data_IF_481729561977
#
_entry.id   IF_481729561977
#
_cell.length_a   1.000
_cell.length_b   1.000
_cell.length_c   1.000
_cell.angle_alpha   90.00
_cell.angle_beta   90.00
_cell.angle_gamma   90.00
#
_symmetry.space_group_name_H-M   'P 1'
#
loop_
_entity.id
_entity.type
_entity.pdbx_description
1 polymer ?
#
# COMPACT_ATOMS: atom_id res chain seq x y z
N UNK A 1 18.63 2.31 -13.90
CA UNK A 1 18.11 3.57 -13.04
C UNK A 1 17.30 4.50 -13.71
N UNK A 2 17.56 4.89 -14.76
CA UNK A 2 16.55 5.58 -15.61
C UNK A 2 14.88 5.94 -15.85
N UNK A 3 15.11 4.51 -15.91
CA UNK A 3 13.52 3.92 -16.05
C UNK A 3 12.70 3.54 -15.03
N UNK A 4 13.10 3.63 -13.29
CA UNK A 4 12.50 3.63 -12.35
C UNK A 4 12.24 4.87 -11.93
N UNK A 5 13.35 6.07 -12.10
CA UNK A 5 13.34 7.34 -11.76
C UNK A 5 12.31 7.81 -12.50
N UNK A 6 11.89 7.70 -14.02
CA UNK A 6 10.77 7.77 -14.59
C UNK A 6 9.32 7.56 -14.03
N UNK A 7 9.54 6.63 -14.09
CA UNK A 7 7.99 5.43 -13.41
C UNK A 7 7.91 6.56 -11.97
N UNK A 8 9.13 6.84 -11.17
CA UNK A 8 8.67 7.52 -9.82
C UNK A 8 8.16 8.81 -10.42
N UNK A 9 8.89 9.52 -11.06
CA UNK A 9 8.51 11.68 -11.46
C UNK A 9 7.28 11.50 -11.69
N UNK A 10 6.93 10.45 -12.86
CA UNK A 10 5.44 10.73 -13.37
C UNK A 10 4.05 9.92 -12.79
N UNK A 11 4.91 9.20 -11.72
CA UNK A 11 3.61 8.67 -10.54
C UNK A 11 3.14 9.73 -9.45
N UNK A 12 4.27 10.76 -9.37
CA UNK A 12 4.29 11.58 -8.50
C UNK A 12 3.36 13.13 -9.42
N UNK A 13 4.16 13.29 -10.77
CA UNK A 13 3.28 14.28 -10.89
C UNK A 13 1.54 13.80 -11.38
N UNK A 14 0.97 12.45 -11.66
CA UNK A 14 -0.03 12.01 -11.29
C UNK A 14 -0.95 12.36 -10.09
N UNK A 15 0.12 11.89 -9.12
CA UNK A 15 -0.42 11.96 -7.82
C UNK A 15 -0.77 13.72 -7.29
N UNK A 16 0.41 14.27 -7.69
CA UNK A 16 0.17 15.72 -7.32
C UNK A 16 -0.90 16.15 -8.39
N UNK A 17 -1.14 16.22 -9.38
CA UNK A 17 -2.59 16.25 -10.09
C UNK A 17 -4.02 15.70 -9.39
N UNK A 18 -4.28 14.86 -9.08
CA UNK A 18 -5.00 14.20 -7.90
C UNK A 18 -5.29 14.69 -7.04
N UNK A 19 -4.13 15.18 -6.05
CA UNK A 19 -4.02 15.97 -4.82
C UNK A 19 -4.62 17.56 -4.99
N UNK A 20 -4.34 18.20 -6.35
CA UNK A 20 -4.75 19.70 -6.72
C UNK A 20 -5.96 19.67 -6.62
N UNK A 21 -6.27 18.49 -8.04
CA UNK A 21 -7.48 19.15 -8.97
C UNK A 21 -8.88 18.20 -8.25
N UNK A 22 -8.47 17.21 -7.77
CA UNK A 22 -9.65 15.92 -7.17
C UNK A 22 -9.95 15.97 -5.49
N UNK A 23 -9.18 15.86 -4.92
CA UNK A 23 -9.13 15.86 -3.45
C UNK A 23 -10.05 16.71 -2.68
N UNK A 24 -9.89 17.92 -3.11
CA UNK A 24 -10.70 18.69 -2.41
C UNK A 24 -12.24 19.17 -2.76
N UNK A 25 -12.18 18.65 -3.74
CA UNK A 25 -14.02 18.20 -3.85
C UNK A 25 -14.63 17.17 -3.37
N UNK A 26 -13.67 15.96 -3.25
CA UNK A 26 -14.59 14.44 -2.94
C UNK A 26 -15.30 15.06 -1.58
N UNK A 27 -16.14 14.53 -1.56
CA UNK A 27 -17.14 13.57 -0.25
C UNK A 27 -16.26 12.88 0.26
N UNK A 28 -16.28 12.94 1.21
CA UNK A 28 -16.11 11.82 2.50
C UNK A 28 -17.45 11.14 2.85
N UNK A 29 -16.99 9.44 2.32
CA UNK A 29 -18.25 8.89 2.43
C UNK A 29 -18.35 7.56 3.98
N UNK A 30 -18.55 6.89 4.42
CA UNK A 30 -18.87 6.30 5.84
C UNK A 30 -17.83 5.35 6.08
N UNK A 31 -17.05 4.44 4.73
CA UNK A 31 -16.49 3.42 5.22
C UNK A 31 -14.70 4.36 5.28
N UNK A 32 -14.99 5.58 4.02
CA UNK A 32 -13.58 6.22 4.23
C UNK A 32 -13.56 6.97 5.77
N UNK A 33 -14.69 7.37 6.22
CA UNK A 33 -14.74 8.08 7.39
C UNK A 33 -14.50 7.05 8.79
N UNK A 34 -14.86 6.21 8.86
CA UNK A 34 -14.38 5.00 9.35
C UNK A 34 -12.85 4.62 9.79
N UNK A 35 -12.21 4.25 8.57
CA UNK A 35 -10.32 4.44 8.58
C UNK A 35 -9.78 5.88 9.29
N UNK A 36 -10.73 6.72 8.55
CA UNK A 36 -9.85 8.04 9.00
C UNK A 36 -9.57 8.48 10.23
N UNK A 37 -11.13 8.15 11.19
CA UNK A 37 -11.50 8.26 12.42
C UNK A 37 -10.75 6.72 13.09
N UNK A 38 -9.69 6.19 12.43
CA UNK A 38 -9.21 5.17 13.29
C UNK A 38 -8.01 5.75 13.33
N UNK A 39 -7.66 6.05 11.93
CA UNK A 39 -5.77 6.66 11.71
C UNK A 39 -6.08 8.14 12.69
N UNK A 40 -6.78 8.90 12.86
CA UNK A 40 -7.05 10.04 13.85
C UNK A 40 -6.98 9.57 15.77
N UNK A 41 -7.50 8.53 15.40
CA UNK A 41 -7.25 8.08 16.78
C UNK A 41 -6.00 7.30 17.57
N UNK A 42 -5.46 6.80 16.35
CA UNK A 42 -4.11 6.29 16.60
C UNK A 42 -2.68 7.42 16.76
N UNK A 43 -3.02 8.65 15.97
CA UNK A 43 -2.23 9.52 15.60
C UNK A 43 -2.58 10.98 16.87
N UNK A 44 -3.87 10.69 17.65
CA UNK A 44 -3.96 11.80 19.24
C UNK A 44 -2.89 10.75 19.81
N UNK A 45 -3.10 9.41 20.13
CA UNK A 45 -2.50 8.32 21.27
C UNK A 45 -1.29 8.86 20.72
N UNK A 46 -0.55 8.51 19.67
CA UNK A 46 1.01 8.69 19.30
C UNK A 46 1.73 10.21 19.98
N UNK A 47 0.59 11.84 19.34
CA UNK A 47 0.79 13.05 20.12
C UNK A 47 1.65 13.30 21.20
N UNK A 48 0.35 12.27 22.04
CA UNK A 48 -0.14 12.77 23.46
C UNK A 48 1.35 12.04 24.29
N UNK A 49 1.47 11.21 23.53
CA UNK A 49 2.83 10.07 23.91
C UNK A 49 2.20 8.76 24.56
N UNK A 50 0.62 8.41 24.49
CA UNK A 50 0.22 7.14 25.28
C UNK A 50 0.48 6.14 24.26
N UNK A 51 1.49 5.59 24.57
CA UNK A 51 2.12 4.46 23.57
C UNK A 51 1.08 2.92 23.81
N UNK A 52 0.78 3.01 24.77
CA UNK A 52 -0.46 1.67 25.33
C UNK A 52 -1.28 2.04 25.04
N UNK A 53 -2.18 2.73 25.01
CA UNK A 53 -3.37 3.59 23.93
C UNK A 53 -3.59 3.25 22.64
N UNK A 54 -2.20 3.86 22.05
CA UNK A 54 -1.72 3.12 20.41
C UNK A 54 -1.99 1.57 19.92
N UNK A 55 -1.35 0.85 21.12
CA UNK A 55 -1.38 -0.71 20.60
C UNK A 55 -2.23 -1.28 20.93
N UNK A 56 -3.09 -1.04 22.11
CA UNK A 56 -4.70 -0.97 22.91
C UNK A 56 -5.62 -0.97 21.49
N UNK A 57 -5.37 0.63 20.81
CA UNK A 57 -6.26 0.76 20.16
C UNK A 57 -6.20 -0.44 18.35
N UNK A 58 -4.78 -0.61 18.26
CA UNK A 58 -4.31 -1.43 16.98
C UNK A 58 -5.10 -2.94 17.45
N UNK A 59 -4.77 -3.91 18.31
CA UNK A 59 -4.85 -4.63 18.60
C UNK A 59 -6.35 -4.89 18.50
N UNK A 60 -7.22 -4.11 19.06
CA UNK A 60 -8.75 -4.41 19.92
C UNK A 60 -9.75 -3.92 17.89
N UNK A 61 -9.02 -3.50 17.00
CA UNK A 61 -9.53 -3.46 16.28
C UNK A 61 -10.38 -5.12 15.37
N UNK A 62 -11.97 -5.43 15.38
CA UNK A 62 -12.40 -6.25 14.54
C UNK A 62 -13.04 -6.07 13.39
N UNK A 63 -13.67 -4.96 13.40
CA UNK A 63 -13.81 -5.25 11.60
C UNK A 63 -12.95 -4.91 10.49
N UNK A 64 -11.55 -3.86 11.13
CA UNK A 64 -10.84 -3.78 10.18
C UNK A 64 -9.64 -4.13 10.56
N UNK A 65 -8.74 -4.40 9.96
CA UNK A 65 -7.34 -5.02 10.33
C UNK A 65 -6.54 -3.47 10.63
N UNK A 66 -5.36 -3.56 11.28
CA UNK A 66 -4.98 -1.94 11.96
C UNK A 66 -3.90 -1.33 10.71
N UNK A 67 -3.32 -1.96 9.72
CA UNK A 67 -2.19 -1.68 9.11
C UNK A 67 -2.22 0.06 8.54
N UNK A 68 -3.03 0.19 7.96
CA UNK A 68 -3.57 1.36 7.41
C UNK A 68 -3.64 2.52 8.54
N UNK A 69 -4.47 2.35 9.33
CA UNK A 69 -4.20 3.85 10.06
C UNK A 69 -3.47 3.71 11.56
N UNK A 70 -2.29 2.27 11.63
CA UNK A 70 -1.03 2.09 12.04
C UNK A 70 -0.18 2.82 11.58
N UNK A 71 0.13 3.07 9.91
CA UNK A 71 1.42 3.95 9.15
C UNK A 71 0.65 4.63 8.94
N UNK A 72 -0.37 5.28 8.68
CA UNK A 72 -0.88 6.81 8.32
C UNK A 72 -0.68 7.70 9.70
N UNK A 73 -0.85 7.08 10.65
CA UNK A 73 -1.16 7.78 11.97
C UNK A 73 0.24 8.37 12.31
N UNK A 74 1.48 7.69 11.93
CA UNK A 74 3.09 7.66 12.04
C UNK A 74 2.98 9.15 11.40
N UNK A 75 2.75 9.12 10.01
CA UNK A 75 2.71 9.97 8.71
C UNK A 75 2.12 11.49 9.31
N UNK A 76 1.17 10.98 10.06
CA UNK A 76 0.31 12.10 10.92
C UNK A 76 1.40 13.53 11.64
N UNK A 77 2.25 12.61 12.02
CA UNK A 77 2.91 13.32 12.94
C UNK A 77 3.53 14.15 12.55
N UNK A 78 4.21 13.97 11.44
CA UNK A 78 5.14 14.92 10.34
C UNK A 78 4.43 15.99 9.63
N UNK A 79 2.92 15.90 9.40
CA UNK A 79 2.17 16.66 8.55
C UNK A 79 0.92 17.30 8.88
N UNK A 80 0.50 16.64 10.18
CA UNK A 80 -0.67 17.21 10.69
C UNK A 80 -1.79 16.62 10.40
N UNK A 81 -2.89 16.07 10.65
CA UNK A 81 -4.32 15.25 10.67
C UNK A 81 -4.97 16.65 9.81
N UNK A 82 -5.55 15.82 8.16
CA UNK A 82 -6.67 16.41 8.04
C UNK A 82 -7.62 15.06 6.85
N UNK A 83 -8.69 15.48 6.71
CA UNK A 83 -8.87 14.90 5.71
C UNK A 83 -8.10 14.31 4.40
N UNK A 84 -8.04 16.09 4.04
CA UNK A 84 -7.11 15.97 2.52
C UNK A 84 -5.97 15.41 3.01
N UNK A 85 -5.43 15.68 3.86
CA UNK A 85 -3.74 15.13 4.10
C UNK A 85 -3.90 13.49 4.24
N UNK A 86 -4.91 12.74 4.97
CA UNK A 86 -5.18 11.42 4.66
C UNK A 86 -5.00 10.86 3.39
N UNK A 87 -5.92 11.14 2.90
CA UNK A 87 -6.01 11.21 1.21
C UNK A 87 -4.49 11.10 0.38
N UNK A 88 -3.59 12.22 0.53
CA UNK A 88 -2.82 12.81 0.72
C UNK A 88 -1.55 11.77 0.90
N UNK A 89 -1.53 11.39 2.29
CA UNK A 89 -1.04 9.75 2.36
C UNK A 89 -1.15 8.59 1.75
N UNK A 90 -2.44 8.35 1.25
CA UNK A 90 -2.58 7.46 0.74
C UNK A 90 -2.03 7.02 -0.77
N UNK A 91 -1.90 8.61 -0.99
CA UNK A 91 -1.17 8.77 -2.74
C UNK A 91 0.57 8.23 -2.47
N UNK A 92 0.76 8.16 -1.62
CA UNK A 92 2.06 7.17 -1.20
C UNK A 92 2.20 6.31 -1.56
N UNK A 93 1.04 5.19 -1.17
CA UNK A 93 0.78 3.54 -1.92
C UNK A 93 1.31 3.55 -2.95
N UNK A 94 0.00 4.68 -3.85
CA UNK A 94 0.09 4.64 -5.48
C UNK A 94 1.70 4.59 -5.87
N UNK A 95 2.11 5.72 -5.04
CA UNK A 95 3.50 5.65 -5.76
C UNK A 95 4.24 4.69 -5.94
N UNK A 96 4.73 4.03 -4.91
CA UNK A 96 4.90 2.56 -4.39
C UNK A 96 4.53 1.42 -5.07
N UNK A 97 2.92 1.22 -5.38
CA UNK A 97 2.55 0.40 -6.46
C UNK A 97 2.94 0.78 -7.28
N UNK A 98 2.89 1.29 -8.21
CA UNK A 98 3.42 2.06 -9.41
C UNK A 98 5.13 1.40 -9.77
N UNK A 99 5.78 1.89 -8.69
CA UNK A 99 6.77 1.14 -8.61
C UNK A 99 7.54 -0.56 -8.54
N UNK A 100 6.78 -0.93 -8.40
CA UNK A 100 6.34 -2.46 -7.32
C UNK A 100 5.92 -3.02 -8.76
N UNK A 101 4.71 -2.12 -9.56
CA UNK A 101 4.46 -2.87 -10.83
C UNK A 101 5.89 -3.23 -12.10
N UNK A 102 5.81 -1.89 -11.86
CA UNK A 102 7.48 -1.81 -12.38
C UNK A 102 8.14 -3.13 -12.42
N UNK A 103 9.07 -3.15 -11.24
CA UNK A 103 9.88 -4.13 -10.55
C UNK A 103 8.85 -5.66 -10.99
N UNK A 104 8.06 -5.73 -10.65
CA UNK A 104 7.36 -6.87 -11.06
C UNK A 104 7.39 -6.98 -12.57
N UNK A 105 6.78 -6.70 -13.32
CA UNK A 105 6.81 -6.44 -14.59
C UNK A 105 7.89 -6.48 -15.57
N UNK A 106 8.77 -6.42 -15.03
CA UNK A 106 10.69 -6.63 -15.81
C UNK A 106 10.65 -7.81 -14.67
N UNK A 107 10.49 -8.21 -13.95
CA UNK A 107 11.14 -9.75 -13.45
C UNK A 107 10.65 -10.44 -13.93
N UNK A 108 8.97 -10.75 -14.29
CA UNK A 108 8.52 -11.84 -15.33
C UNK A 108 8.44 -11.08 -16.60
N UNK A 109 8.53 -10.60 -17.13
CA UNK A 109 9.02 -10.74 -19.18
C UNK A 109 10.35 -10.14 -18.74
N UNK A 110 11.36 -10.09 -17.82
CA UNK A 110 12.71 -10.42 -18.05
C UNK A 110 12.81 -8.99 -18.74
N UNK A 111 11.92 -8.19 -19.23
CA UNK A 111 12.11 -6.65 -19.80
C UNK A 111 11.74 -5.59 -19.44
N UNK A 112 12.44 -4.62 -19.85
CA UNK A 112 12.84 -3.07 -19.25
C UNK A 112 11.13 -2.32 -19.85
N UNK A 113 10.49 -2.97 -21.07
CA UNK A 113 9.73 -2.82 -21.72
C UNK A 113 8.37 -2.88 -21.41
N UNK A 114 8.61 -4.32 -20.93
CA UNK A 114 7.64 -4.91 -20.12
C UNK A 114 6.82 -4.33 -18.38
N UNK A 115 7.84 -4.11 -17.81
CA UNK A 115 7.84 -3.03 -17.02
C UNK A 115 6.94 -1.87 -17.04
N UNK A 116 8.07 -1.07 -17.38
CA UNK A 116 6.88 0.11 -18.28
C UNK A 116 6.09 0.41 -18.35
N UNK A 117 5.04 -1.06 -19.68
CA UNK A 117 4.33 -1.07 -20.10
C UNK A 117 3.05 -1.29 -18.75
N UNK A 118 3.77 -2.26 -17.97
CA UNK A 118 3.12 -2.88 -16.47
C UNK A 118 2.83 -1.24 -16.02
N UNK A 119 3.49 -0.94 -15.11
CA UNK A 119 3.47 0.56 -14.80
C UNK A 119 2.88 1.63 -15.28
N UNK A 120 2.44 2.00 -16.87
CA UNK A 120 1.89 2.57 -16.92
C UNK A 120 0.47 2.32 -17.14
N UNK A 121 -0.24 1.21 -17.41
CA UNK A 121 -1.63 0.53 -17.03
C UNK A 121 -2.00 0.84 -16.17
N UNK A 122 -1.13 0.44 -14.61
CA UNK A 122 -1.40 0.58 -13.40
C UNK A 122 -1.77 1.89 -12.86
N UNK A 123 -0.89 3.05 -13.48
CA UNK A 123 -1.12 4.23 -13.69
C UNK A 123 -2.15 4.61 -14.07
N UNK A 124 -2.56 4.18 -15.41
CA UNK A 124 -4.00 5.11 -15.91
C UNK A 124 -5.12 4.17 -16.15
N UNK A 125 -4.96 3.56 -15.23
CA UNK A 125 -6.28 2.78 -14.81
C UNK A 125 -7.23 3.51 -13.75
N UNK A 126 -8.48 3.75 -14.49
CA UNK A 126 -9.11 4.71 -13.70
C UNK A 126 -9.61 3.82 -11.89
N UNK A 127 -9.97 2.65 -12.33
CA UNK A 127 -10.05 2.04 -10.93
C UNK A 127 -9.04 2.32 -9.97
N UNK A 128 -7.85 1.89 -10.12
CA UNK A 128 -6.91 1.75 -9.54
C UNK A 128 -6.16 3.55 -8.87
N UNK A 129 -6.80 4.47 -9.97
CA UNK A 129 -6.38 5.44 -9.48
C UNK A 129 -7.91 5.75 -7.77
N UNK A 130 -9.03 5.56 -8.61
CA UNK A 130 -9.88 5.85 -7.45
C UNK A 130 -9.84 5.35 -6.44
N UNK A 131 -9.46 4.08 -6.04
CA UNK A 131 -8.67 3.10 -4.87
C UNK A 131 -7.54 3.89 -4.05
N UNK A 132 -6.88 4.47 -4.61
CA UNK A 132 -5.63 5.41 -4.08
C UNK A 132 -5.87 7.06 -3.76
N UNK A 133 -7.23 7.23 -4.33
CA UNK A 133 -7.41 8.62 -3.92
C UNK A 133 -8.11 8.38 -2.60
N UNK A 134 -8.69 7.54 -2.48
CA UNK A 134 -9.48 7.38 -1.33
C UNK A 134 -8.69 6.88 -0.23
N UNK A 135 -9.21 7.19 1.05
CA UNK A 135 -8.23 7.00 2.38
C UNK A 135 -8.86 5.48 2.96
N UNK A 136 -8.71 4.82 1.81
CA UNK A 136 -9.15 3.00 1.94
C UNK A 136 -8.24 1.72 2.35
N UNK A 137 -7.97 0.95 2.86
CA UNK A 137 -6.95 0.07 2.80
C UNK A 137 -6.56 -0.42 1.94
N UNK A 138 -7.63 -0.40 0.37
CA UNK A 138 -7.09 -1.05 -0.76
C UNK A 138 -5.94 -0.78 -1.14
N UNK A 139 -5.32 0.60 -1.02
CA UNK A 139 -3.86 1.32 -1.84
C UNK A 139 -2.89 0.51 -1.36
N UNK A 140 -2.84 0.87 0.19
CA UNK A 140 -1.96 -0.11 0.85
C UNK A 140 -1.96 -1.89 0.61
N UNK A 141 -2.90 -2.25 0.60
CA UNK A 141 -3.15 -3.68 0.36
C UNK A 141 -2.36 -4.17 -1.07
N UNK A 142 -2.88 -3.47 -1.89
CA UNK A 142 -2.62 -3.28 -3.08
C UNK A 142 -0.82 -3.85 -3.39
N UNK A 143 0.05 -2.55 -2.34
CA UNK A 143 1.16 -2.30 -2.53
C UNK A 143 2.15 -3.31 -1.94
N UNK A 144 1.11 -3.54 -0.75
CA UNK A 144 2.05 -5.01 0.24
C UNK A 144 1.74 -6.17 -0.54
N UNK A 145 0.67 -6.77 -1.30
CA UNK A 145 0.40 -7.58 -2.26
C UNK A 145 1.31 -7.57 -3.06
N UNK A 146 1.76 -6.83 -4.19
CA UNK A 146 2.55 -6.40 -5.32
C UNK A 146 4.40 -6.72 -4.90
N UNK A 147 4.34 -6.47 -3.19
CA UNK A 147 5.53 -6.24 -2.73
C UNK A 147 5.97 -7.62 -2.92
N UNK A 148 5.21 -8.33 -2.01
CA UNK A 148 5.28 -9.80 -1.30
C UNK A 148 5.03 -10.70 -2.65
N UNK A 149 4.64 -10.44 -3.95
CA UNK A 149 5.02 -11.30 -4.82
C UNK A 149 6.25 -11.22 -5.59
N UNK A 150 6.41 -9.68 -5.69
CA UNK A 150 7.73 -9.69 -6.29
C UNK A 150 8.66 -10.23 -5.40
N UNK A 151 8.89 -9.87 -3.74
CA UNK A 151 9.90 -10.67 -2.85
C UNK A 151 9.78 -12.10 -3.33
N UNK A 152 8.76 -13.15 -3.36
CA UNK A 152 8.15 -14.03 -3.29
C UNK A 152 9.39 -14.68 -4.89
N UNK A 153 9.04 -14.09 -5.91
CA UNK A 153 10.14 -14.46 -7.04
C UNK A 153 11.57 -14.30 -6.88
N UNK A 154 11.69 -13.34 -6.09
CA UNK A 154 13.81 -13.11 -5.81
C UNK A 154 13.76 -14.02 -4.82
N UNK A 155 13.24 -14.85 -3.82
CA UNK A 155 13.20 -15.44 -2.83
C UNK A 155 13.67 -16.90 -3.79
N UNK A 156 12.61 -17.16 -4.86
CA UNK A 156 12.85 -18.34 -5.41
C UNK A 156 14.18 -18.69 -5.75
N UNK A 157 14.27 -17.25 -6.84
CA UNK A 157 15.65 -17.20 -7.40
C UNK A 157 16.92 -17.38 -6.37
N UNK A 158 17.23 -16.62 -5.41
CA UNK A 158 17.79 -17.05 -3.96
C UNK A 158 17.87 -17.89 -3.56
N UNK A 159 17.16 -18.80 -3.38
CA UNK A 159 17.00 -20.09 -2.66
C UNK A 159 17.80 -20.15 -1.03
N UNK A 160 17.09 -19.25 -0.23
CA UNK A 160 17.99 -18.75 1.28
C UNK A 160 16.38 -18.51 2.07
N UNK A 161 16.92 -18.98 3.45
CA UNK A 161 15.96 -18.83 4.00
C UNK A 161 15.73 -17.19 4.35
N UNK A 162 16.30 -16.84 5.18
CA UNK A 162 16.46 -15.66 4.78
C UNK A 162 15.18 -14.94 3.77
N UNK A 163 15.51 -15.05 2.90
CA UNK A 163 14.47 -14.55 1.54
C UNK A 163 13.31 -14.68 1.65
N UNK A 164 13.00 -16.21 2.00
CA UNK A 164 11.71 -16.53 2.58
C UNK A 164 11.46 -15.91 3.71
N UNK A 165 12.08 -15.67 5.01
CA UNK A 165 11.59 -14.88 5.82
C UNK A 165 10.33 -13.61 5.91
N UNK A 166 11.61 -12.92 4.80
CA UNK A 166 11.36 -11.48 3.85
C UNK A 166 10.09 -11.53 3.63
N UNK A 167 9.39 -12.91 2.58
CA UNK A 167 8.23 -12.96 2.21
C UNK A 167 7.57 -13.21 3.18
N UNK A 168 7.54 -13.76 4.01
CA UNK A 168 7.08 -13.85 5.12
C UNK A 168 6.49 -12.75 5.80
N UNK A 169 7.07 -11.97 6.43
CA UNK A 169 6.63 -10.58 6.64
C UNK A 169 6.03 -9.89 5.72
N UNK A 170 5.93 -9.61 4.57
CA UNK A 170 5.45 -8.99 3.55
C UNK A 170 3.93 -9.90 3.72
N UNK A 171 3.77 -10.99 3.65
CA UNK A 171 2.25 -11.39 3.63
C UNK A 171 1.90 -11.03 4.87
N UNK A 172 2.70 -11.43 5.97
CA UNK A 172 2.26 -10.99 7.06
C UNK A 172 1.37 -9.08 7.24
N UNK A 173 2.12 -8.51 6.68
CA UNK A 173 1.46 -7.19 6.05
C UNK A 173 0.66 -7.07 5.26
N UNK A 174 0.40 -7.88 4.01
CA UNK A 174 -0.82 -8.17 3.32
C UNK A 174 -2.01 -8.63 4.30
N UNK A 175 -2.04 -9.66 5.30
CA UNK A 175 -2.25 -10.36 6.37
C UNK A 175 -3.36 -8.53 7.17
N UNK A 176 -2.45 -8.12 7.25
CA UNK A 176 -2.68 -7.08 8.67
C UNK A 176 -3.32 -5.74 7.87
N UNK A 177 -3.48 -5.96 6.43
CA UNK A 177 -4.21 -4.55 5.48
C UNK A 177 -5.20 -5.13 5.41
N UNK A 178 -5.55 -6.31 4.71
CA UNK A 178 -6.56 -6.89 4.48
C UNK A 178 -6.77 -8.65 4.27
N UNK A 179 -7.51 -9.07 5.34
CA UNK A 179 -7.00 -10.86 6.09
C UNK A 179 -7.50 -11.36 4.20
N UNK A 180 -8.36 -11.57 3.76
CA UNK A 180 -9.25 -11.61 2.47
C UNK A 180 -8.01 -12.09 1.60
N UNK A 181 -8.00 -10.64 1.04
CA UNK A 181 -6.32 -10.58 0.22
C UNK A 181 -4.76 -11.40 0.79
N UNK A 182 -5.11 -11.51 1.55
CA UNK A 182 -3.84 -12.23 2.39
C UNK A 182 -4.21 -13.86 2.31
N UNK A 183 -5.23 -14.23 2.53
CA UNK A 183 -5.22 -15.59 2.18
C UNK A 183 -5.52 -15.90 1.28
N UNK A 184 -5.93 -15.10 0.44
CA UNK A 184 -5.83 -15.58 -1.40
C UNK A 184 -4.17 -15.47 -1.69
N UNK A 185 -3.34 -14.45 -1.55
CA UNK A 185 -1.77 -14.27 -1.93
C UNK A 185 -0.90 -15.95 -1.01
N UNK A 186 -1.17 -16.01 0.14
CA UNK A 186 -1.14 -17.37 0.53
C UNK A 186 -1.58 -18.66 -0.08
N UNK A 187 -2.63 -18.72 -0.69
CA UNK A 187 -2.89 -19.64 -1.09
C UNK A 187 -2.56 -20.02 -2.89
N UNK A 188 -2.45 -18.69 -3.51
CA UNK A 188 -1.81 -18.60 -4.73
C UNK A 188 -0.05 -18.93 -4.54
N UNK A 189 0.55 -18.61 -3.57
CA UNK A 189 1.93 -19.35 -2.98
C UNK A 189 1.92 -20.86 -3.16
N UNK A 190 1.26 -20.97 -2.17
CA UNK A 190 0.88 -22.75 -2.12
C UNK A 190 0.55 -23.58 -3.35
N UNK A 191 0.05 -23.41 -4.02
CA UNK A 191 -0.49 -23.36 -5.30
C UNK A 191 0.94 -23.58 -6.17
N UNK A 192 1.21 -22.54 -6.42
CA UNK A 192 2.59 -22.26 -6.92
C UNK A 192 3.88 -22.78 -6.64
N UNK A 193 3.84 -23.82 -5.42
CA UNK A 193 5.03 -24.24 -4.84
C UNK A 193 4.65 -25.50 -5.06
N UNK A 194 3.38 -25.85 -5.51
CA UNK A 194 3.37 -27.91 -6.00
C UNK A 194 3.48 -28.18 -7.69
N UNK A 195 4.23 -26.99 -8.16
CA UNK A 195 4.28 -27.02 -9.43
C UNK A 195 6.06 -26.79 -9.71
#
# INVERSE_FOLDING_TARGET
MRNIVFVIIFSLLVSFFLSYEYLPKAIVVWDEGTHMSHAYTMYTYLRDGDFGSYVRFAINQTGYPPLLPMVSSLLFLLTGFSFEMARRVNLIWFVLSSVLMYLLGRQLTRSTRGGLLSSFLFIFSPLLLLLHMLFMREGISITMTLLSILLYYQARDKRTVRSYVIVGLALFGVLIAKYNLGILVVAGFMLEALY
#
